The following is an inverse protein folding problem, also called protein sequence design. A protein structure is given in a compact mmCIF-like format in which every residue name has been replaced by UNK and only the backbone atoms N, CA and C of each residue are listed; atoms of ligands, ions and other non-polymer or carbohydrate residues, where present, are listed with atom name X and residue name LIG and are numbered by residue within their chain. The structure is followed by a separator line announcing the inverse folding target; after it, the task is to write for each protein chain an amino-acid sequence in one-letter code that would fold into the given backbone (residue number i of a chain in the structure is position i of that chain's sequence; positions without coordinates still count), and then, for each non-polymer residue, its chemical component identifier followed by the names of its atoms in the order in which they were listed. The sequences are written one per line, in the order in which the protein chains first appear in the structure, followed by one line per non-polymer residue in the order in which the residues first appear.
data_IF_640560019437
#
_entry.id   IF_640560019437
#
_cell.length_a   1.000
_cell.length_b   1.000
_cell.length_c   1.000
_cell.angle_alpha   90.00
_cell.angle_beta   90.00
_cell.angle_gamma   90.00
#
_symmetry.space_group_name_H-M   'P 1'
#
loop_
_entity.id
_entity.type
_entity.pdbx_description
1 polymer ?
#
# COMPACT_ATOMS: atom_id res chain seq x y z
N UNK A 1 -8.83 8.68 9.95
CA UNK A 1 -7.94 10.01 9.54
C UNK A 1 -8.58 10.22 8.00
N UNK A 2 -8.22 11.44 7.83
CA UNK A 2 -8.09 11.92 5.95
C UNK A 2 -7.47 12.34 5.89
N UNK A 3 -6.51 10.99 4.41
CA UNK A 3 -5.17 11.48 3.81
C UNK A 3 -5.72 12.50 2.54
N UNK A 4 -4.92 13.72 2.65
CA UNK A 4 -5.15 14.17 1.41
C UNK A 4 -3.62 14.51 1.13
N UNK A 5 -2.94 14.17 0.39
CA UNK A 5 -1.49 14.39 -0.35
C UNK A 5 -1.02 15.10 -1.43
N UNK A 6 -0.12 16.02 -1.27
CA UNK A 6 0.49 16.55 -2.50
C UNK A 6 -0.34 15.95 -3.90
N UNK A 7 -0.23 16.74 -5.41
CA UNK A 7 -0.18 16.35 -6.63
C UNK A 7 0.83 15.16 -6.76
N UNK A 8 0.75 14.14 -7.51
CA UNK A 8 1.85 12.64 -7.44
C UNK A 8 2.29 12.49 -6.37
N UNK A 9 2.10 13.07 -4.72
CA UNK A 9 2.86 12.08 -4.03
C UNK A 9 1.68 10.83 -3.69
N UNK A 10 2.37 10.07 -2.95
CA UNK A 10 1.75 8.48 -2.91
C UNK A 10 0.98 8.51 -1.90
N UNK A 11 -0.11 8.13 -2.25
CA UNK A 11 -1.45 7.92 -1.16
C UNK A 11 -1.37 6.12 -0.11
N UNK A 12 -1.24 6.64 0.76
CA UNK A 12 -0.81 5.57 1.86
C UNK A 12 -1.65 5.90 2.44
N UNK A 13 -2.14 4.45 2.96
CA UNK A 13 -3.17 3.31 4.05
C UNK A 13 -2.61 2.49 5.03
N UNK A 14 -2.06 2.77 5.78
CA UNK A 14 -1.60 2.01 6.87
C UNK A 14 -2.77 1.27 8.23
N UNK A 15 -2.71 0.45 8.31
CA UNK A 15 -4.28 -0.33 9.37
C UNK A 15 -4.25 0.36 10.99
N UNK A 16 -3.74 1.37 11.04
CA UNK A 16 -3.23 1.74 12.47
C UNK A 16 -4.36 2.44 13.03
N UNK A 17 -5.90 2.57 11.92
CA UNK A 17 -6.61 3.29 12.01
C UNK A 17 -7.96 2.88 11.80
N UNK A 18 -8.89 2.92 12.76
CA UNK A 18 -10.08 2.14 12.47
C UNK A 18 -10.70 2.67 11.35
N UNK A 19 -10.68 3.79 10.49
CA UNK A 19 -11.06 4.25 9.94
C UNK A 19 -10.30 5.05 8.76
N UNK A 20 -9.87 4.60 7.38
CA UNK A 20 -8.90 5.65 6.78
C UNK A 20 -9.89 6.11 5.38
N UNK A 21 -9.55 7.47 4.72
CA UNK A 21 -10.18 8.06 3.47
C UNK A 21 -9.23 8.53 3.70
N UNK A 22 -8.74 8.92 2.00
CA UNK A 22 -8.29 9.82 1.16
C UNK A 22 -8.30 9.84 -0.33
N UNK A 23 -8.12 11.32 -0.95
CA UNK A 23 -7.99 11.24 -2.60
C UNK A 23 -6.87 11.89 -2.75
N UNK A 24 -6.14 11.27 -3.73
CA UNK A 24 -4.58 12.39 -4.76
C UNK A 24 -4.72 12.01 -6.14
N UNK A 25 -4.18 13.23 -6.88
CA UNK A 25 -4.48 13.24 -7.93
C UNK A 25 -2.67 12.52 -8.58
N UNK A 26 -2.56 11.55 -9.12
CA UNK A 26 -1.67 10.97 -9.29
C UNK A 26 -1.38 10.83 -10.98
N UNK A 27 -0.38 11.66 -11.75
CA UNK A 27 -0.39 11.74 -13.43
C UNK A 27 -1.53 11.68 -14.13
N UNK A 28 -2.57 12.92 -13.94
CA UNK A 28 -3.90 13.23 -14.06
C UNK A 28 -4.80 12.35 -13.47
N UNK A 29 -4.75 11.23 -12.82
CA UNK A 29 -5.42 10.21 -12.66
C UNK A 29 -6.38 10.59 -10.79
N UNK A 30 -7.59 10.90 -10.85
CA UNK A 30 -8.13 10.98 -9.68
C UNK A 30 -8.17 9.82 -8.70
N UNK A 31 -7.73 9.22 -7.76
CA UNK A 31 -7.01 8.14 -7.10
C UNK A 31 -8.02 8.42 -5.68
N UNK A 32 -8.89 7.61 -5.15
CA UNK A 32 -9.75 7.91 -3.93
C UNK A 32 -9.93 6.20 -3.21
N UNK A 33 -9.49 6.30 -1.81
CA UNK A 33 -9.13 4.86 -1.03
C UNK A 33 -10.33 5.55 0.17
N UNK A 34 -10.14 4.23 0.43
CA UNK A 34 -11.26 3.82 1.93
C UNK A 34 -10.79 2.42 2.49
N UNK A 35 -10.73 2.65 3.25
CA UNK A 35 -10.61 1.54 4.60
C UNK A 35 -11.19 1.64 5.68
N UNK A 36 -12.02 0.55 6.14
CA UNK A 36 -12.28 0.73 7.56
C UNK A 36 -12.09 -0.50 8.42
N UNK A 37 -12.36 -1.13 9.93
CA UNK A 37 -12.53 -2.14 10.56
C UNK A 37 -14.13 -2.92 9.91
N UNK A 38 -13.72 -3.95 9.82
CA UNK A 38 -14.89 -4.97 9.24
C UNK A 38 -16.00 -4.58 10.87
N UNK A 39 -17.29 -4.53 10.33
CA UNK A 39 -18.22 -4.38 11.30
C UNK A 39 -18.25 -5.32 12.40
N UNK A 40 -17.84 -6.42 12.66
CA UNK A 40 -17.80 -7.95 13.49
C UNK A 40 -16.42 -7.44 14.16
N UNK A 41 -15.50 -6.81 13.95
CA UNK A 41 -14.40 -7.18 14.94
C UNK A 41 -13.98 -6.05 15.80
N UNK A 42 -14.47 -6.28 16.94
CA UNK A 42 -13.32 -5.61 18.22
C UNK A 42 -11.97 -4.96 17.96
N UNK A 43 -11.11 -5.05 17.09
CA UNK A 43 -9.69 -5.03 16.80
C UNK A 43 -10.11 -4.17 16.11
N UNK A 44 -8.60 -3.07 15.63
CA UNK A 44 -8.26 -1.86 14.71
C UNK A 44 -8.35 -2.98 13.07
N UNK A 45 -8.32 -1.96 12.59
CA UNK A 45 -8.34 -2.56 10.95
C UNK A 45 -6.97 -3.08 10.65
N UNK A 46 -7.08 -4.01 9.83
CA UNK A 46 -5.79 -5.00 9.36
C UNK A 46 -5.54 -4.84 7.89
N UNK A 47 -6.17 -3.75 7.14
CA UNK A 47 -5.96 -3.51 5.92
C UNK A 47 -5.03 -2.14 5.72
N UNK A 48 -4.09 -2.35 4.43
CA UNK A 48 -3.38 -1.52 4.38
C UNK A 48 -3.86 -1.24 2.27
N UNK A 49 -3.83 0.06 2.02
CA UNK A 49 -3.70 -0.07 0.92
C UNK A 49 -2.38 1.58 0.47
N UNK A 50 -2.18 1.28 -0.73
CA UNK A 50 -1.03 2.21 -1.20
C UNK A 50 -1.78 2.67 -2.99
N UNK A 51 -1.16 3.99 -2.92
CA UNK A 51 -1.49 4.01 -4.62
C UNK A 51 0.22 5.31 -4.59
N UNK A 52 0.59 4.87 -5.73
CA UNK A 52 1.59 5.74 -6.27
C UNK A 52 2.02 5.63 -7.71
N UNK A 53 2.51 7.11 -7.95
CA UNK A 53 3.26 6.96 -9.61
C UNK A 53 3.78 5.49 -9.63
N UNK A 54 4.13 5.31 -11.30
CA UNK A 54 5.02 4.25 -11.92
C UNK A 54 5.53 4.98 -12.95
N UNK A 55 6.57 5.52 -13.42
CA UNK A 55 6.37 6.25 -14.80
C UNK A 55 6.20 7.38 -15.04
N UNK A 56 5.54 7.90 -15.87
CA UNK A 56 4.71 9.56 -16.31
C UNK A 56 3.49 9.21 -16.78
N UNK A 57 3.17 8.05 -17.11
CA UNK A 57 1.62 7.55 -17.49
C UNK A 57 1.05 6.67 -16.48
N UNK A 58 1.57 6.32 -15.61
CA UNK A 58 1.03 4.62 -14.63
C UNK A 58 0.81 5.29 -13.40
N UNK A 59 0.58 3.93 -12.82
CA UNK A 59 0.35 4.16 -11.23
C UNK A 59 -0.08 2.89 -10.81
N UNK A 60 0.60 2.37 -9.82
CA UNK A 60 0.22 1.27 -8.91
C UNK A 60 -0.83 1.26 -7.86
N UNK A 61 -2.16 0.80 -7.83
CA UNK A 61 -2.80 0.81 -6.83
C UNK A 61 -2.38 -1.09 -6.20
N UNK A 62 -1.97 -0.76 -4.69
CA UNK A 62 -1.86 -1.81 -4.24
C UNK A 62 -3.09 -1.78 -3.08
N UNK A 63 -3.75 -3.17 -2.35
CA UNK A 63 -4.45 -2.99 -1.73
C UNK A 63 -3.98 -4.42 -0.55
N UNK A 64 -3.60 -4.93 0.99
CA UNK A 64 -3.32 -6.29 1.72
C UNK A 64 -3.96 -5.64 2.61
N UNK A 65 -5.11 -7.15 2.50
CA UNK A 65 -5.35 -8.00 3.53
C UNK A 65 -4.88 -8.76 4.63
N UNK A 66 -4.98 -8.15 5.66
CA UNK A 66 -4.19 -8.89 6.63
C UNK A 66 -5.02 -9.81 7.18
N UNK A 67 -4.41 -11.42 7.01
CA UNK A 67 -5.02 -12.19 7.23
C UNK A 67 -5.03 -12.67 9.00
N UNK A 68 -6.38 -12.54 9.66
CA UNK A 68 -6.64 -12.32 10.56
C UNK A 68 -6.75 -13.63 11.28
N UNK A 69 -6.42 -14.04 13.08
CA UNK A 69 -5.73 -15.05 13.60
C UNK A 69 -4.19 -14.94 14.10
N UNK A 70 -3.62 -14.32 14.07
CA UNK A 70 -2.55 -14.18 14.05
C UNK A 70 -2.20 -12.97 14.58
N UNK A 71 -1.29 -12.83 16.13
CA UNK A 71 -0.96 -10.81 16.06
C UNK A 71 -0.58 -9.80 15.51
N UNK A 72 -0.36 -10.49 14.30
CA UNK A 72 0.57 -9.70 13.26
C UNK A 72 -0.21 -9.45 11.95
N UNK A 73 -1.60 -9.24 11.56
CA UNK A 73 -1.93 -9.05 10.41
C UNK A 73 -2.03 -7.85 9.61
N UNK A 74 -1.97 -6.78 10.52
CA UNK A 74 -1.96 -5.62 10.53
C UNK A 74 -0.42 -5.16 10.08
N UNK A 75 0.32 -5.57 10.84
CA UNK A 75 2.04 -5.99 10.80
C UNK A 75 2.39 -5.90 9.55
N UNK A 76 1.80 -7.46 9.16
CA UNK A 76 1.91 -7.89 7.79
C UNK A 76 1.91 -7.30 6.35
N UNK A 77 0.47 -6.83 7.05
CA UNK A 77 0.10 -5.64 5.77
C UNK A 77 0.59 -4.52 5.56
N UNK A 78 0.98 -3.78 6.29
CA UNK A 78 1.50 -2.68 6.61
C UNK A 78 3.21 -3.16 5.79
N UNK A 79 3.87 -3.55 6.34
CA UNK A 79 4.76 -3.94 5.99
C UNK A 79 5.53 -4.60 4.17
N UNK A 80 4.18 -5.46 3.76
CA UNK A 80 3.86 -5.53 2.57
C UNK A 80 3.57 -4.53 2.01
N UNK A 81 3.00 -3.35 2.23
CA UNK A 81 2.98 -1.99 1.33
C UNK A 81 4.46 -0.86 1.37
N UNK A 82 4.67 -1.15 2.87
CA UNK A 82 6.21 -0.39 2.85
C UNK A 82 7.15 -1.00 1.80
N UNK A 83 7.37 -2.11 1.46
CA UNK A 83 7.69 -2.92 0.83
C UNK A 83 8.04 -2.32 -1.07
N UNK A 84 6.73 -2.79 -0.93
CA UNK A 84 6.49 -1.47 -2.44
C UNK A 84 6.45 -0.41 -2.35
N UNK A 85 6.41 0.53 -1.41
CA UNK A 85 6.85 1.94 -1.62
C UNK A 85 8.13 1.94 -1.52
N UNK A 86 8.84 1.13 -1.32
CA UNK A 86 10.96 1.53 -1.05
C UNK A 86 11.20 1.04 -2.52
N UNK A 87 10.72 -0.18 -2.68
CA UNK A 87 10.96 -1.27 -3.96
C UNK A 87 10.99 -0.81 -5.13
N UNK A 88 9.95 -0.19 -5.47
CA UNK A 88 9.11 0.03 -6.75
C UNK A 88 9.88 1.11 -7.62
N UNK A 89 10.35 2.04 -6.30
CA UNK A 89 10.67 3.41 -7.67
C UNK A 89 12.42 2.83 -8.05
N UNK A 90 13.14 2.49 -6.97
CA UNK A 90 13.86 1.61 -7.35
C UNK A 90 14.15 0.68 -8.71
N UNK A 91 12.91 0.02 -8.43
CA UNK A 91 13.06 -0.62 -9.90
C UNK A 91 12.83 0.12 -11.21
N UNK A 92 11.88 0.93 -11.43
CA UNK A 92 11.42 1.99 -12.08
C UNK A 92 12.69 2.49 -12.94
N UNK A 93 13.32 2.94 -11.53
CA UNK A 93 15.11 3.92 -12.01
C UNK A 93 16.02 2.71 -12.64
N UNK A 94 15.79 1.41 -12.82
CA UNK A 94 16.70 0.47 -12.96
C UNK A 94 16.20 -0.47 -14.67
N UNK A 95 15.20 0.68 -15.01
CA UNK A 95 13.92 0.14 -16.02
C UNK A 95 13.62 -1.53 -16.12
N UNK A 96 13.37 -2.06 -14.74
CA UNK A 96 13.04 -3.53 -14.29
C UNK A 96 11.96 -3.59 -15.09
N UNK A 97 11.46 -4.71 -15.52
CA UNK A 97 10.30 -4.68 -16.38
C UNK A 97 8.89 -4.89 -14.81
N UNK A 98 7.68 -4.49 -14.91
CA UNK A 98 6.92 -4.37 -14.23
C UNK A 98 6.67 -5.54 -13.69
N UNK A 99 6.37 -6.41 -14.20
CA UNK A 99 5.83 -7.84 -13.67
C UNK A 99 7.23 -8.31 -12.60
N UNK A 100 8.57 -8.04 -12.79
CA UNK A 100 9.45 -8.89 -12.08
C UNK A 100 9.27 -7.32 -11.09
N UNK A 101 9.28 -6.16 -11.43
CA UNK A 101 9.53 -5.17 -9.95
C UNK A 101 8.25 -5.44 -8.96
N UNK A 102 6.78 -6.09 -9.65
CA UNK A 102 5.60 -6.24 -8.72
C UNK A 102 5.96 -7.37 -7.65
N UNK A 103 6.97 -8.73 -8.27
CA UNK A 103 7.31 -9.89 -7.65
C UNK A 103 8.03 -9.79 -6.72
N UNK A 104 9.11 -8.91 -6.97
CA UNK A 104 10.50 -8.69 -6.25
C UNK A 104 9.58 -7.69 -5.03
N UNK A 105 8.74 -6.91 -5.31
CA UNK A 105 8.43 -6.16 -4.06
C UNK A 105 7.35 -7.19 -3.32
N UNK A 106 6.80 -8.02 -3.52
CA UNK A 106 6.14 -9.23 -2.95
C UNK A 106 7.25 -9.88 -2.12
N UNK A 107 8.33 -10.95 -2.82
CA UNK A 107 9.31 -11.01 -2.45
C UNK A 107 9.70 -10.54 -1.09
N UNK A 108 10.11 -9.27 -0.98
CA UNK A 108 10.50 -8.43 -0.10
C UNK A 108 9.90 -8.16 1.16
N UNK A 109 8.31 -7.71 0.66
CA UNK A 109 7.82 -7.82 1.76
C UNK A 109 7.60 -9.16 2.73
N UNK A 110 7.11 -10.58 2.12
CA UNK A 110 7.37 -11.42 2.70
C UNK A 110 8.77 -11.98 3.19
N UNK A 111 10.14 -11.30 3.21
CA UNK A 111 11.08 -11.53 4.08
C UNK A 111 10.71 -10.72 4.81
N UNK A 112 10.57 -9.60 4.98
CA UNK A 112 10.49 -8.51 6.07
C UNK A 112 9.35 -9.07 7.28
N UNK A 113 8.39 -9.46 6.69
CA UNK A 113 7.18 -10.23 7.79
C UNK A 113 8.05 -11.57 8.25
N UNK A 114 8.91 -12.14 7.66
CA UNK A 114 9.28 -13.68 8.17
C UNK A 114 10.66 -13.08 9.34
N UNK A 115 11.12 -11.66 9.28
CA UNK A 115 12.36 -11.54 9.98
C UNK A 115 12.00 -11.06 11.35
#
# INVERSE_FOLDING_TARGET
MSVTTGNDAPLAFYGEHEFLQGSTLINGFEVCGFSARGPHKETDNEDSGLAMPYGPDGLVLAVADGAGGLPAGRKASNTLLQAFAETLPEALADDTPMRVAIISAIEEGNRRIQA
#
